data_IF_386556565025
#
_entry.id   IF_386556565025
#
_cell.length_a   1.000
_cell.length_b   1.000
_cell.length_c   1.000
_cell.angle_alpha   90.00
_cell.angle_beta   90.00
_cell.angle_gamma   90.00
#
_symmetry.space_group_name_H-M   'P 1'
#
loop_
_entity.id
_entity.type
_entity.pdbx_description
1 polymer ?
#
# COMPACT_ATOMS: atom_id res chain seq x y z
N UNK A 1 72.81 -17.11 56.10
CA UNK A 1 73.85 -15.67 56.27
C UNK A 1 72.35 -14.60 56.50
N UNK A 2 72.54 -14.59 57.80
CA UNK A 2 72.67 -12.93 58.68
C UNK A 2 72.35 -11.89 58.48
N UNK A 3 71.38 -11.01 58.78
CA UNK A 3 71.19 -9.79 59.41
C UNK A 3 70.43 -9.27 59.15
N UNK A 4 69.34 -8.31 59.13
CA UNK A 4 69.33 -7.80 60.61
C UNK A 4 67.92 -6.57 60.27
N UNK A 5 67.02 -6.03 61.53
CA UNK A 5 66.55 -5.62 61.52
C UNK A 5 66.70 -4.21 61.60
N UNK A 6 66.05 -3.35 61.75
CA UNK A 6 65.74 -2.24 62.40
C UNK A 6 64.63 -1.24 62.20
N UNK A 7 63.67 -1.10 63.47
CA UNK A 7 62.58 -0.64 63.51
C UNK A 7 62.43 0.77 63.88
N UNK A 8 61.93 1.91 63.57
CA UNK A 8 62.04 3.41 63.57
C UNK A 8 60.51 3.83 63.34
N UNK A 9 60.35 4.40 64.80
CA UNK A 9 59.11 5.02 64.88
C UNK A 9 58.70 6.03 64.01
N UNK A 10 56.88 6.80 64.31
CA UNK A 10 56.01 6.94 63.70
C UNK A 10 56.22 8.81 64.32
N UNK A 11 55.67 9.94 63.61
CA UNK A 11 55.24 10.53 64.39
C UNK A 11 53.08 10.66 63.91
N UNK A 12 52.44 10.52 64.61
CA UNK A 12 51.08 10.79 64.25
C UNK A 12 51.03 12.87 63.27
N UNK A 13 50.01 12.76 62.50
CA UNK A 13 49.76 14.07 61.54
C UNK A 13 48.50 13.75 61.19
N UNK A 14 47.31 14.66 61.24
CA UNK A 14 45.82 15.16 61.04
C UNK A 14 45.84 14.36 59.55
N UNK A 15 44.59 13.48 59.61
CA UNK A 15 43.73 13.10 58.29
C UNK A 15 42.58 13.91 58.35
N UNK A 16 42.92 15.05 57.18
CA UNK A 16 41.83 15.92 56.80
C UNK A 16 40.89 14.98 55.96
N UNK A 17 39.99 14.90 56.22
CA UNK A 17 38.98 13.87 55.02
C UNK A 17 38.64 15.19 54.27
N UNK A 18 38.88 14.97 52.70
CA UNK A 18 38.59 15.37 51.66
C UNK A 18 37.24 14.34 51.04
N UNK A 19 35.80 15.06 51.25
CA UNK A 19 34.60 13.96 50.89
C UNK A 19 34.91 14.49 49.12
N UNK A 20 35.27 13.45 48.46
CA UNK A 20 35.04 13.43 46.92
C UNK A 20 33.65 13.24 46.49
N UNK A 21 32.66 13.96 46.14
CA UNK A 21 31.38 13.47 45.66
C UNK A 21 32.03 12.84 44.15
N UNK A 22 31.71 11.95 43.62
CA UNK A 22 31.78 11.32 42.26
C UNK A 22 30.53 11.37 41.70
N UNK A 23 30.23 12.46 41.44
CA UNK A 23 29.20 12.90 40.59
C UNK A 23 29.36 11.78 38.81
N UNK A 24 28.88 10.57 38.79
CA UNK A 24 28.58 9.33 38.09
C UNK A 24 27.79 9.95 37.30
N UNK A 25 27.93 10.71 36.55
CA UNK A 25 26.86 11.23 35.00
C UNK A 25 26.85 9.95 33.89
N UNK A 26 25.73 9.17 34.52
CA UNK A 26 25.00 8.20 33.70
C UNK A 26 24.48 8.93 32.39
N UNK A 27 26.04 8.99 31.66
CA UNK A 27 25.44 9.36 29.90
C UNK A 27 24.16 7.90 29.47
N UNK A 28 22.84 8.26 29.69
CA UNK A 28 22.12 7.07 29.33
C UNK A 28 21.99 7.71 27.59
N UNK A 29 22.67 6.25 27.23
CA UNK A 29 23.17 6.69 25.87
C UNK A 29 21.52 6.02 25.33
N UNK A 30 20.92 7.22 24.44
CA UNK A 30 19.95 6.95 23.97
C UNK A 30 20.00 5.65 22.61
N UNK A 31 19.78 4.42 22.54
CA UNK A 31 20.08 3.67 21.70
C UNK A 31 18.76 3.81 20.46
N UNK A 32 19.53 4.32 19.66
CA UNK A 32 18.79 4.39 17.93
C UNK A 32 16.94 3.65 18.70
N UNK A 33 15.73 4.21 18.77
CA UNK A 33 14.43 3.82 18.80
C UNK A 33 13.81 3.29 17.28
N UNK A 34 15.09 3.17 16.15
CA UNK A 34 14.64 2.49 15.25
C UNK A 34 13.71 0.74 15.10
N UNK A 35 13.42 0.38 15.76
CA UNK A 35 13.21 -0.76 16.07
C UNK A 35 11.12 -0.21 16.77
N UNK A 36 10.98 0.56 16.98
CA UNK A 36 9.73 1.11 17.69
C UNK A 36 8.59 1.29 16.73
N UNK A 37 9.65 2.14 15.91
CA UNK A 37 8.45 3.14 14.87
C UNK A 37 8.55 2.16 13.92
N UNK A 38 9.01 1.37 13.15
CA UNK A 38 9.08 -0.01 12.39
C UNK A 38 7.84 -1.18 12.58
N UNK A 39 7.34 -1.19 14.09
CA UNK A 39 6.31 -1.91 14.23
C UNK A 39 4.98 -1.45 14.18
N UNK A 40 5.19 0.10 13.97
CA UNK A 40 3.79 1.06 14.03
C UNK A 40 3.75 1.51 12.37
N UNK A 41 4.68 0.73 11.27
CA UNK A 41 4.44 1.40 10.09
C UNK A 41 3.66 0.21 9.17
N UNK A 42 2.65 0.55 8.23
CA UNK A 42 1.77 -0.56 7.44
C UNK A 42 3.08 -0.90 6.53
N UNK A 43 2.90 -2.66 6.64
CA UNK A 43 3.98 -4.05 5.71
C UNK A 43 2.25 -3.45 4.28
N UNK A 44 3.29 -3.33 3.56
CA UNK A 44 2.58 -3.20 2.33
C UNK A 44 3.61 -4.05 1.09
N UNK A 45 2.63 -4.85 0.46
CA UNK A 45 3.40 -5.46 -1.02
C UNK A 45 2.86 -4.81 -2.06
N UNK A 46 3.45 -4.28 -2.81
CA UNK A 46 3.32 -3.81 -4.16
C UNK A 46 3.77 -4.79 -5.35
N UNK A 47 2.31 -5.65 -5.79
CA UNK A 47 2.22 -6.22 -7.44
C UNK A 47 2.68 -5.72 -8.45
N UNK A 48 3.33 -5.97 -9.26
CA UNK A 48 3.56 -5.50 -10.44
C UNK A 48 3.69 -6.12 -11.87
N UNK A 49 3.57 -6.48 -12.67
CA UNK A 49 3.68 -6.88 -14.18
C UNK A 49 2.73 -6.72 -15.08
N UNK A 50 2.77 -7.00 -16.45
CA UNK A 50 1.62 -7.55 -17.15
C UNK A 50 1.53 -6.09 -17.95
N UNK A 51 2.05 -4.89 -17.60
CA UNK A 51 2.16 -3.44 -17.86
C UNK A 51 3.16 -2.79 -17.82
N UNK A 52 3.62 -2.32 -18.70
CA UNK A 52 4.77 -1.11 -18.27
C UNK A 52 4.53 0.30 -17.76
N UNK A 53 5.59 0.58 -16.91
CA UNK A 53 5.07 2.21 -16.25
C UNK A 53 6.48 2.38 -15.80
N UNK A 54 6.86 3.63 -15.57
CA UNK A 54 7.76 4.42 -14.94
C UNK A 54 8.51 4.03 -13.10
N UNK A 55 8.94 3.20 -13.01
CA UNK A 55 9.17 3.03 -11.53
C UNK A 55 9.43 3.20 -10.44
N UNK A 56 10.42 4.72 -10.83
CA UNK A 56 10.93 5.75 -9.76
C UNK A 56 9.47 6.70 -9.46
N UNK A 57 8.84 7.14 -10.57
CA UNK A 57 7.91 8.41 -10.06
C UNK A 57 6.95 7.72 -9.43
N UNK A 58 6.49 6.37 -9.55
CA UNK A 58 5.25 5.39 -9.54
C UNK A 58 5.59 5.25 -7.75
N UNK A 59 7.04 4.39 -7.33
CA UNK A 59 7.39 4.02 -6.37
C UNK A 59 7.47 5.47 -5.19
N UNK A 60 8.01 6.33 -5.76
CA UNK A 60 7.98 7.78 -4.84
C UNK A 60 6.48 8.27 -4.27
N UNK A 61 5.57 7.19 -4.98
CA UNK A 61 4.05 7.97 -4.27
C UNK A 61 3.73 7.39 -2.30
N UNK A 62 4.66 5.66 -2.50
CA UNK A 62 4.97 5.19 -1.11
C UNK A 62 5.77 5.79 -0.31
N UNK A 63 7.11 5.95 -0.78
CA UNK A 63 8.33 6.38 -0.62
C UNK A 63 7.96 8.11 0.77
N UNK A 64 6.84 8.51 -0.07
CA UNK A 64 6.26 9.92 0.74
C UNK A 64 5.77 9.77 1.75
N UNK A 65 5.56 8.34 2.12
CA UNK A 65 4.31 8.28 3.40
C UNK A 65 5.23 7.48 4.43
N UNK A 66 5.78 8.34 5.00
CA UNK A 66 6.73 7.92 6.33
C UNK A 66 5.90 6.32 7.17
N UNK A 67 4.70 6.46 7.20
CA UNK A 67 4.26 5.20 8.29
C UNK A 67 3.73 3.66 7.04
N UNK A 68 4.28 4.00 5.85
CA UNK A 68 4.14 3.19 4.92
C UNK A 68 5.62 2.47 4.78
N UNK A 69 5.92 1.05 4.91
CA UNK A 69 7.00 0.03 4.43
C UNK A 69 6.37 -0.65 3.62
N UNK A 70 7.28 -0.49 1.95
CA UNK A 70 6.59 -1.08 1.03
C UNK A 70 7.67 -2.24 0.61
N UNK A 71 7.45 -3.44 -0.10
CA UNK A 71 8.58 -4.18 -1.02
C UNK A 71 7.43 -4.22 -2.42
N UNK A 72 8.05 -4.20 -3.35
CA UNK A 72 8.28 -4.67 -4.82
C UNK A 72 7.63 -6.20 -5.14
N UNK A 73 6.52 -6.72 -5.47
CA UNK A 73 6.63 -8.19 -5.91
C UNK A 73 6.04 -8.34 -7.46
N UNK A 74 7.51 -7.71 -8.20
CA UNK A 74 7.40 -8.03 -9.53
C UNK A 74 7.00 -9.67 -9.95
N UNK A 75 5.83 -10.15 -10.78
CA UNK A 75 5.24 -11.07 -11.10
C UNK A 75 5.66 -11.17 -12.50
N UNK A 76 6.90 -12.36 -12.41
CA UNK A 76 7.44 -12.76 -13.74
C UNK A 76 6.31 -13.58 -14.74
N UNK A 77 5.71 -14.51 -13.93
CA UNK A 77 4.94 -15.53 -14.50
C UNK A 77 2.80 -15.57 -14.03
N UNK A 78 3.24 -16.28 -13.25
CA UNK A 78 1.27 -16.70 -12.79
C UNK A 78 1.06 -15.75 -11.67
N UNK A 79 1.61 -14.90 -11.33
CA UNK A 79 1.48 -14.77 -9.97
C UNK A 79 1.85 -15.13 -9.03
N UNK A 80 3.21 -15.72 -9.40
CA UNK A 80 3.93 -16.57 -7.83
C UNK A 80 3.67 -15.81 -6.88
N UNK A 81 3.64 -14.74 -6.27
CA UNK A 81 3.61 -14.04 -4.79
C UNK A 81 2.86 -14.81 -3.94
N UNK A 82 1.69 -15.61 -4.58
CA UNK A 82 0.74 -16.39 -3.81
C UNK A 82 0.92 -17.69 -3.94
N UNK A 83 1.87 -18.24 -3.85
CA UNK A 83 2.02 -19.74 -4.31
C UNK A 83 2.01 -20.29 -3.04
N UNK A 84 2.83 -19.66 -1.97
CA UNK A 84 3.24 -19.73 -0.81
C UNK A 84 3.05 -18.31 0.30
N UNK A 85 1.48 -18.42 0.94
CA UNK A 85 1.25 -17.48 1.92
C UNK A 85 0.95 -17.82 3.32
N UNK A 86 2.42 -18.84 4.00
CA UNK A 86 2.36 -19.60 5.19
C UNK A 86 3.36 -18.38 6.17
N UNK A 87 4.05 -17.70 5.28
CA UNK A 87 5.20 -16.58 6.20
C UNK A 87 4.82 -15.20 5.72
N UNK A 88 3.01 -15.04 5.33
CA UNK A 88 2.41 -13.64 5.06
C UNK A 88 2.13 -12.72 6.36
N UNK A 89 3.22 -11.70 5.84
CA UNK A 89 3.31 -10.79 7.24
C UNK A 89 3.19 -9.22 6.76
N UNK A 90 2.11 -9.03 5.42
CA UNK A 90 1.75 -8.03 4.82
C UNK A 90 0.74 -7.36 5.43
N UNK A 91 0.14 -6.39 5.74
CA UNK A 91 -1.27 -5.85 5.98
C UNK A 91 -2.12 -5.17 4.78
N UNK A 92 -1.46 -5.09 3.76
CA UNK A 92 -2.42 -4.58 2.31
C UNK A 92 -0.93 -5.11 1.46
N UNK A 93 -2.41 -5.55 0.32
CA UNK A 93 -2.19 -5.70 -1.05
C UNK A 93 -1.77 -4.56 -1.72
N UNK A 94 -1.55 -4.22 -2.48
CA UNK A 94 -1.09 -3.00 -3.82
C UNK A 94 -1.17 -3.88 -5.16
N UNK A 95 -2.35 -3.96 -5.88
CA UNK A 95 -2.02 -4.28 -7.03
C UNK A 95 -1.94 -3.51 -8.40
N UNK A 96 -1.25 -3.34 -8.99
CA UNK A 96 -0.48 -2.59 -10.05
C UNK A 96 0.26 -3.55 -11.48
N UNK A 97 -0.63 -4.93 -11.64
CA UNK A 97 -0.45 -5.60 -12.37
C UNK A 97 -1.43 -5.63 -13.40
N UNK A 98 -1.01 -5.89 -15.08
CA UNK A 98 -1.99 -6.96 -16.23
C UNK A 98 -2.09 -8.15 -16.43
N UNK A 99 -1.46 -8.47 -14.77
CA UNK A 99 -0.93 -10.23 -15.15
C UNK A 99 -2.46 -10.95 -15.57
N UNK A 100 -2.45 -11.65 -16.57
CA UNK A 100 -3.22 -12.59 -17.03
C UNK A 100 -3.61 -13.66 -16.51
N UNK A 101 -2.93 -14.55 -16.27
CA UNK A 101 -2.71 -15.68 -15.60
C UNK A 101 -2.96 -16.23 -13.39
N UNK A 102 -3.18 -17.08 -13.72
CA UNK A 102 -3.32 -17.23 -12.02
C UNK A 102 -3.67 -18.44 -11.75
N UNK A 103 -3.20 -19.57 -11.24
CA UNK A 103 -3.39 -20.60 -11.20
C UNK A 103 -4.76 -21.21 -10.02
N UNK A 104 -5.42 -21.94 -9.67
CA UNK A 104 -6.60 -22.58 -8.84
C UNK A 104 -6.01 -22.18 -7.82
N UNK A 105 -4.81 -22.58 -7.51
CA UNK A 105 -3.85 -22.79 -5.73
C UNK A 105 -3.94 -20.99 -5.57
N UNK A 106 -3.20 -20.71 -6.37
CA UNK A 106 -2.76 -19.28 -6.34
C UNK A 106 -3.93 -17.96 -5.97
N UNK A 107 -5.43 -18.51 -6.77
CA UNK A 107 -6.64 -17.73 -6.65
C UNK A 107 -7.28 -17.78 -5.05
N UNK A 108 -7.11 -19.39 -4.68
CA UNK A 108 -7.45 -19.67 -3.29
C UNK A 108 -6.75 -18.88 -2.39
N UNK A 109 -5.20 -18.84 -2.25
CA UNK A 109 -4.19 -18.17 -1.62
C UNK A 109 -4.57 -16.54 -1.02
N UNK A 110 -4.97 -16.17 -2.65
CA UNK A 110 -5.40 -14.65 -2.46
C UNK A 110 -6.86 -14.20 -1.80
N UNK A 111 -7.43 -15.55 -2.02
CA UNK A 111 -8.57 -15.14 -1.51
C UNK A 111 -9.07 -15.21 0.14
N UNK A 112 -8.06 -16.37 0.59
CA UNK A 112 -7.42 -16.89 1.64
C UNK A 112 -6.78 -15.98 2.59
N UNK A 113 -5.99 -14.85 2.18
CA UNK A 113 -5.87 -13.36 2.13
C UNK A 113 -6.98 -12.38 2.64
N UNK A 114 -7.65 -12.39 2.17
CA UNK A 114 -8.63 -11.29 1.94
C UNK A 114 -9.77 -11.76 2.80
N UNK A 115 -10.10 -13.14 2.98
CA UNK A 115 -10.84 -13.62 3.64
C UNK A 115 -10.20 -13.66 5.76
N UNK A 116 -9.14 -13.19 5.58
CA UNK A 116 -8.28 -13.16 6.97
C UNK A 116 -8.09 -11.43 7.42
N UNK A 117 -8.64 -10.85 6.40
CA UNK A 117 -8.56 -9.18 6.37
C UNK A 117 -7.23 -8.80 5.78
N UNK A 118 -6.35 -8.97 4.97
CA UNK A 118 -5.31 -8.58 4.23
C UNK A 118 -6.50 -7.39 3.11
N UNK A 119 -5.89 -5.89 3.64
CA UNK A 119 -6.35 -5.21 2.83
C UNK A 119 -5.98 -4.71 1.48
N UNK A 120 -6.73 -4.18 0.69
CA UNK A 120 -6.42 -4.62 -0.80
C UNK A 120 -6.64 -3.27 -1.62
N UNK A 121 -5.56 -2.62 -2.46
CA UNK A 121 -6.01 -1.29 -3.31
C UNK A 121 -5.45 -2.08 -4.30
N UNK A 122 -6.68 -1.25 -5.09
CA UNK A 122 -6.35 -1.92 -6.85
C UNK A 122 -6.07 -0.94 -7.21
N UNK A 123 -5.16 -0.57 -8.30
CA UNK A 123 -4.79 0.60 -9.17
C UNK A 123 -4.78 0.35 -10.77
N UNK A 124 -5.39 1.53 -11.06
CA UNK A 124 -5.23 1.70 -12.70
C UNK A 124 -5.52 0.29 -13.17
N UNK A 125 -4.57 0.01 -14.57
CA UNK A 125 -4.91 -1.01 -15.12
C UNK A 125 -5.15 -3.03 -14.38
N UNK A 126 -5.14 -2.54 -12.97
CA UNK A 126 -5.55 -4.40 -12.52
C UNK A 126 -6.44 -4.23 -13.00
N UNK A 127 -7.59 -3.63 -13.24
CA UNK A 127 -9.04 -3.65 -13.39
C UNK A 127 -9.28 -4.87 -14.61
N UNK A 128 -7.81 -4.60 -15.44
CA UNK A 128 -7.99 -5.30 -16.62
C UNK A 128 -6.93 -6.91 -16.29
N UNK A 129 -6.49 -7.37 -14.91
CA UNK A 129 -6.03 -8.79 -14.70
C UNK A 129 -7.12 -9.56 -14.74
N UNK A 130 -6.24 -11.02 -14.86
CA UNK A 130 -6.93 -12.13 -14.27
C UNK A 130 -7.96 -12.49 -15.42
N UNK A 131 -8.30 -11.94 -16.48
CA UNK A 131 -9.14 -12.42 -17.12
C UNK A 131 -10.23 -13.52 -17.02
N UNK A 132 -9.59 -14.49 -17.27
CA UNK A 132 -10.57 -16.02 -17.00
C UNK A 132 -10.35 -16.32 -15.29
N UNK A 133 -10.71 -15.13 -14.41
CA UNK A 133 -11.46 -15.77 -13.41
C UNK A 133 -12.18 -14.45 -12.62
N UNK A 134 -13.56 -15.16 -12.74
CA UNK A 134 -14.29 -14.48 -12.55
C UNK A 134 -14.43 -13.92 -11.23
N UNK A 135 -14.32 -14.60 -10.31
CA UNK A 135 -14.09 -13.94 -8.70
C UNK A 135 -13.44 -13.19 -8.33
N UNK A 136 -12.61 -12.37 -9.14
CA UNK A 136 -11.56 -11.16 -9.45
C UNK A 136 -12.04 -10.27 -9.13
N UNK A 137 -13.36 -10.48 -10.46
CA UNK A 137 -14.07 -8.89 -10.67
C UNK A 137 -14.99 -8.88 -9.24
N UNK A 138 -15.55 -9.76 -8.70
CA UNK A 138 -16.32 -9.56 -7.42
C UNK A 138 -15.33 -9.10 -6.38
N UNK A 139 -13.93 -9.57 -6.46
CA UNK A 139 -13.27 -8.96 -5.46
C UNK A 139 -12.87 -7.23 -5.49
N UNK A 140 -12.37 -6.71 -7.02
CA UNK A 140 -12.57 -5.20 -7.04
C UNK A 140 -13.10 -5.10 -7.55
N UNK A 141 -14.60 -4.94 -7.32
CA UNK A 141 -16.09 -4.34 -7.88
C UNK A 141 -16.25 -3.97 -9.46
N UNK A 142 -14.93 -4.38 -10.50
CA UNK A 142 -15.45 -3.99 -11.66
C UNK A 142 -14.56 -5.10 -12.70
N UNK A 143 -14.51 -4.74 -13.92
CA UNK A 143 -13.80 -5.33 -14.60
C UNK A 143 -13.69 -4.66 -16.30
N UNK A 144 -12.34 -4.67 -16.76
CA UNK A 144 -12.34 -3.74 -17.87
C UNK A 144 -11.77 -5.09 -18.76
N UNK A 145 -12.60 -4.92 -19.89
CA UNK A 145 -12.43 -6.40 -20.96
C UNK A 145 -11.34 -6.37 -21.97
N UNK A 146 -10.55 -6.66 -22.31
CA UNK A 146 -9.45 -6.73 -23.06
C UNK A 146 -10.36 -7.27 -24.34
N UNK A 147 -10.68 -8.11 -24.33
CA UNK A 147 -11.50 -8.93 -25.17
C UNK A 147 -13.28 -9.06 -24.94
N UNK A 148 -14.05 -9.34 -26.11
CA UNK A 148 -15.22 -9.48 -26.23
C UNK A 148 -15.31 -10.93 -25.82
N UNK A 149 -16.38 -10.90 -24.72
CA UNK A 149 -16.12 -12.58 -24.05
C UNK A 149 -17.22 -12.61 -22.98
N UNK A 150 -17.58 -13.84 -23.24
CA UNK A 150 -18.68 -14.65 -22.63
C UNK A 150 -18.67 -14.99 -21.12
N UNK A 151 -19.31 -13.61 -20.13
CA UNK A 151 -19.23 -14.32 -18.72
C UNK A 151 -20.52 -14.66 -17.94
N UNK A 152 -20.64 -15.36 -17.88
CA UNK A 152 -22.14 -16.45 -17.20
C UNK A 152 -23.33 -16.34 -17.96
N UNK A 153 -23.05 -16.52 -19.12
CA UNK A 153 -24.63 -16.07 -20.18
C UNK A 153 -24.44 -15.23 -20.71
N UNK A 154 -23.54 -13.84 -20.55
CA UNK A 154 -23.95 -12.64 -20.95
C UNK A 154 -22.47 -12.13 -21.96
N UNK A 155 -22.71 -11.57 -23.02
CA UNK A 155 -21.85 -11.57 -23.53
C UNK A 155 -21.43 -9.95 -23.69
N UNK A 156 -19.96 -10.00 -23.25
CA UNK A 156 -19.64 -8.53 -22.73
C UNK A 156 -18.59 -7.92 -24.23
N UNK A 157 -18.92 -6.53 -24.40
CA UNK A 157 -18.15 -6.44 -26.00
C UNK A 157 -16.44 -5.61 -25.09
N UNK A 158 -15.46 -5.33 -25.58
CA UNK A 158 -14.17 -4.89 -25.53
C UNK A 158 -14.48 -3.64 -24.91
N UNK A 159 -13.76 -3.32 -23.56
CA UNK A 159 -13.97 -2.00 -23.18
C UNK A 159 -12.23 -1.07 -23.72
N UNK A 160 -12.87 -0.03 -23.71
CA UNK A 160 -12.24 1.46 -24.71
C UNK A 160 -11.55 2.45 -23.24
N UNK A 161 -10.40 2.55 -24.01
CA UNK A 161 -9.46 3.92 -23.26
C UNK A 161 -8.78 4.35 -24.28
N UNK A 162 -8.66 5.89 -23.65
CA UNK A 162 -7.57 6.82 -23.94
C UNK A 162 -7.13 7.62 -23.40
N UNK A 163 -5.99 7.52 -23.76
CA UNK A 163 -4.39 8.63 -23.08
C UNK A 163 -4.97 10.07 -23.31
N UNK A 164 -3.80 10.41 -22.38
CA UNK A 164 -3.40 11.99 -22.83
C UNK A 164 -4.61 13.04 -22.29
N UNK A 165 -5.89 12.57 -20.97
CA UNK A 165 -7.22 13.51 -21.01
C UNK A 165 -6.66 14.35 -19.58
N UNK A 166 -7.13 14.92 -19.82
CA UNK A 166 -7.41 16.55 -18.27
C UNK A 166 -8.98 16.30 -17.60
N UNK A 167 -8.59 15.31 -16.96
CA UNK A 167 -9.88 14.16 -16.44
C UNK A 167 -10.59 15.45 -15.17
N UNK A 168 -11.12 15.73 -14.82
CA UNK A 168 -12.20 16.41 -14.16
C UNK A 168 -12.64 15.57 -12.96
N UNK A 169 -12.29 15.55 -11.93
CA UNK A 169 -12.45 14.50 -10.66
C UNK A 169 -13.56 15.54 -9.87
N UNK A 170 -14.65 14.73 -9.61
CA UNK A 170 -15.80 15.01 -9.08
C UNK A 170 -15.92 13.90 -7.25
N UNK A 171 -15.87 15.05 -6.11
CA UNK A 171 -15.25 13.82 -4.96
C UNK A 171 -17.26 13.34 -4.64
N UNK A 172 -17.27 12.49 -4.96
CA UNK A 172 -19.13 11.97 -4.57
C UNK A 172 -19.21 11.86 -2.77
N UNK A 173 -18.39 11.14 -2.05
CA UNK A 173 -18.58 11.24 -0.99
C UNK A 173 -17.49 12.06 0.50
N UNK A 174 -17.81 13.44 0.46
CA UNK A 174 -16.73 14.01 1.17
C UNK A 174 -16.54 13.29 2.73
N UNK A 175 -17.50 12.34 2.92
CA UNK A 175 -17.36 12.18 4.61
C UNK A 175 -16.71 10.96 4.62
N UNK A 176 -16.27 10.22 3.65
CA UNK A 176 -15.57 9.06 3.62
C UNK A 176 -13.92 9.40 4.03
N UNK A 177 -13.63 8.49 4.95
CA UNK A 177 -12.21 8.24 5.10
C UNK A 177 -10.78 8.68 4.11
N UNK A 178 -11.20 7.98 2.93
CA UNK A 178 -10.06 8.17 1.95
C UNK A 178 -10.34 9.66 1.46
N UNK A 179 -11.45 10.27 1.21
CA UNK A 179 -11.96 11.17 0.29
C UNK A 179 -12.30 12.55 1.76
N UNK A 180 -12.50 12.41 2.79
CA UNK A 180 -12.14 13.63 3.42
C UNK A 180 -11.48 14.72 3.40
N UNK A 181 -12.38 15.92 3.34
CA UNK A 181 -11.31 16.86 2.98
C UNK A 181 -10.43 17.52 1.66
N UNK A 182 -10.77 16.34 0.84
CA UNK A 182 -10.47 16.23 -0.58
C UNK A 182 -11.65 17.39 -1.38
N UNK A 183 -11.08 18.04 -2.14
CA UNK A 183 -12.03 19.08 -3.06
C UNK A 183 -11.41 18.47 -4.55
N UNK A 184 -12.67 18.80 -5.50
CA UNK A 184 -12.83 18.50 -6.84
C UNK A 184 -11.28 19.21 -7.44
N UNK A 185 -10.82 18.06 -8.50
CA UNK A 185 -9.63 18.66 -9.04
C UNK A 185 -9.68 18.25 -10.68
N UNK A 186 -8.19 18.16 -10.83
CA UNK A 186 -8.07 17.84 -12.40
C UNK A 186 -6.96 17.05 -12.07
N UNK A 187 -6.98 15.86 -13.10
CA UNK A 187 -5.67 15.44 -13.58
C UNK A 187 -5.38 14.97 -14.77
N UNK A 188 -3.82 15.44 -15.17
CA UNK A 188 -3.89 14.20 -16.56
C UNK A 188 -3.28 13.16 -16.31
N UNK A 189 -4.77 12.01 -17.24
CA UNK A 189 -4.44 10.79 -16.90
C UNK A 189 -5.19 10.15 -18.33
N UNK A 190 -5.39 8.58 -18.39
CA UNK A 190 -6.12 7.95 -19.14
C UNK A 190 -7.33 7.15 -18.16
N UNK A 191 -8.23 7.61 -19.39
CA UNK A 191 -9.91 7.38 -18.99
C UNK A 191 -10.05 5.77 -19.32
N UNK A 192 -11.15 5.08 -19.03
CA UNK A 192 -11.72 3.89 -19.27
C UNK A 192 -13.21 3.96 -19.22
N UNK A 193 -13.38 3.17 -20.12
CA UNK A 193 -15.05 3.26 -20.68
C UNK A 193 -15.36 2.40 -21.42
N UNK A 194 -16.79 1.68 -20.92
CA UNK A 194 -17.37 0.14 -21.14
C UNK A 194 -16.96 -0.65 -19.67
N UNK A 195 -16.53 -0.76 -18.98
CA UNK A 195 -16.40 -1.54 -17.81
C UNK A 195 -17.45 -2.09 -17.59
N UNK A 196 -17.25 -2.86 -16.88
CA UNK A 196 -18.67 -3.83 -16.33
C UNK A 196 -18.28 -3.62 -14.77
N UNK A 197 -19.43 -2.77 -13.46
CA UNK A 197 -18.77 -2.43 -12.12
C UNK A 197 -19.84 -3.76 -11.33
N UNK A 198 -19.54 -4.19 -10.40
CA UNK A 198 -20.68 -5.17 -9.26
C UNK A 198 -21.23 -4.19 -8.64
N UNK A 199 -22.19 -4.25 -8.47
CA UNK A 199 -23.32 -3.87 -7.49
C UNK A 199 -22.68 -3.92 -6.07
N UNK A 200 -23.55 -2.90 -5.47
CA UNK A 200 -22.47 -2.63 -3.87
C UNK A 200 -21.11 -1.94 -3.70
N UNK A 201 -20.40 -1.34 -5.19
CA UNK A 201 -19.65 -0.77 -4.77
C UNK A 201 -20.15 0.52 -4.21
N UNK A 202 -19.46 1.13 -3.53
CA UNK A 202 -19.40 2.65 -2.46
C UNK A 202 -18.90 3.40 -3.38
N UNK A 203 -19.26 4.30 -4.12
CA UNK A 203 -18.48 4.70 -5.04
C UNK A 203 -17.67 7.00 -4.30
N UNK A 204 -16.24 6.70 -4.26
CA UNK A 204 -15.92 7.94 -3.70
C UNK A 204 -15.45 8.81 -4.71
N UNK A 205 -15.26 8.77 -6.40
CA UNK A 205 -14.75 9.71 -7.21
C UNK A 205 -15.64 9.66 -8.18
N UNK A 206 -15.72 10.98 -9.09
CA UNK A 206 -16.50 10.28 -10.17
C UNK A 206 -16.21 11.12 -11.22
N UNK A 207 -16.43 10.73 -12.51
CA UNK A 207 -16.18 12.35 -13.43
C UNK A 207 -17.03 12.16 -14.36
N UNK A 208 -17.25 13.17 -15.23
CA UNK A 208 -18.41 13.09 -16.38
C UNK A 208 -17.60 13.47 -17.86
N UNK A 209 -16.75 13.48 -17.90
CA UNK A 209 -15.47 13.10 -18.93
C UNK A 209 -16.23 11.92 -20.00
N UNK A 210 -16.56 12.90 -20.92
CA UNK A 210 -17.28 11.33 -21.91
C UNK A 210 -16.39 10.32 -22.61
N UNK A 211 -15.09 10.25 -22.38
CA UNK A 211 -13.77 9.35 -22.97
C UNK A 211 -13.85 8.25 -21.48
N UNK A 212 -14.53 8.62 -20.39
CA UNK A 212 -14.79 7.70 -18.99
C UNK A 212 -15.79 6.99 -18.63
N UNK A 213 -15.87 6.07 -18.21
CA UNK A 213 -17.02 5.60 -17.48
C UNK A 213 -17.28 6.67 -16.06
N UNK A 214 -18.34 6.80 -15.46
CA UNK A 214 -18.58 7.75 -14.46
C UNK A 214 -17.73 7.40 -12.97
N UNK A 215 -17.74 6.05 -12.59
CA UNK A 215 -17.21 6.13 -11.19
C UNK A 215 -15.31 5.66 -11.69
N UNK A 216 -14.79 6.24 -10.64
CA UNK A 216 -13.14 6.68 -10.99
C UNK A 216 -12.83 5.73 -9.54
N UNK A 217 -13.09 6.00 -8.32
CA UNK A 217 -12.84 5.32 -7.38
C UNK A 217 -14.05 4.76 -6.47
N UNK A 218 -13.73 3.57 -6.22
CA UNK A 218 -14.82 2.71 -4.99
C UNK A 218 -14.17 2.00 -4.10
N UNK A 219 -15.24 1.82 -2.81
CA UNK A 219 -14.68 0.89 -1.80
C UNK A 219 -15.68 -0.23 -1.91
N UNK A 220 -15.51 -1.23 -1.22
CA UNK A 220 -16.42 -2.30 -1.02
C UNK A 220 -15.72 -3.37 0.27
N UNK A 221 -16.50 -4.31 0.61
CA UNK A 221 -15.91 -5.36 1.04
C UNK A 221 -15.91 -6.73 0.74
N UNK A 222 -14.26 -7.26 0.60
CA UNK A 222 -14.74 -9.18 0.08
C UNK A 222 -13.69 -10.11 1.45
N UNK A 223 -14.95 -10.68 1.65
CA UNK A 223 -14.54 -11.16 3.26
C UNK A 223 -14.22 -10.64 4.47
N UNK A 224 -13.20 -10.77 4.91
CA UNK A 224 -13.12 -9.41 6.18
C UNK A 224 -12.38 -8.57 5.48
N UNK A 225 -11.48 -8.10 4.44
CA UNK A 225 -10.52 -7.46 3.62
C UNK A 225 -11.49 -6.07 3.14
N UNK A 226 -11.12 -4.94 3.45
CA UNK A 226 -11.13 -3.52 3.03
C UNK A 226 -10.86 -3.95 1.74
N UNK A 227 -11.55 -3.35 0.33
CA UNK A 227 -11.31 -3.44 -0.96
C UNK A 227 -11.31 -1.65 -1.56
N UNK A 228 -10.00 -1.23 -1.94
CA UNK A 228 -10.14 -0.04 -2.59
C UNK A 228 -9.87 -0.19 -4.20
N UNK A 229 -10.28 0.58 -4.64
CA UNK A 229 -10.28 0.23 -5.95
C UNK A 229 -10.07 1.90 -6.62
N UNK A 230 -8.80 2.22 -7.70
CA UNK A 230 -8.84 3.80 -8.28
C UNK A 230 -8.21 3.79 -9.62
N UNK A 231 -8.99 4.08 -10.55
CA UNK A 231 -8.82 4.13 -11.67
C UNK A 231 -7.65 5.00 -12.25
N UNK A 232 -7.52 5.81 -11.67
CA UNK A 232 -6.54 6.69 -11.74
C UNK A 232 -5.28 6.17 -11.82
N UNK A 233 -4.43 7.00 -12.33
CA UNK A 233 -2.54 6.58 -12.16
C UNK A 233 -2.07 5.84 -13.25
N UNK A 234 -2.45 6.55 -14.45
CA UNK A 234 -1.44 6.17 -15.84
C UNK A 234 0.07 5.97 -15.78
N UNK A 235 0.64 7.34 -15.85
CA UNK A 235 1.77 7.68 -16.18
C UNK A 235 2.17 8.40 -14.74
N UNK A 236 3.65 9.26 -15.09
CA UNK A 236 4.40 10.05 -14.30
C UNK A 236 3.32 11.53 -14.21
N UNK A 237 2.46 11.69 -14.73
CA UNK A 237 1.91 13.17 -14.49
C UNK A 237 0.59 12.85 -13.59
N UNK A 238 0.21 11.52 -13.86
CA UNK A 238 -1.03 11.09 -12.39
C UNK A 238 -0.10 10.65 -11.40
N UNK A 239 1.07 9.83 -11.25
CA UNK A 239 1.31 9.54 -10.17
C UNK A 239 2.45 11.27 -9.30
N UNK A 240 2.58 12.13 -10.14
CA UNK A 240 3.07 13.12 -9.30
C UNK A 240 1.84 14.72 -9.07
N UNK A 241 0.81 13.91 -9.42
CA UNK A 241 -0.99 15.14 -8.58
C UNK A 241 -0.39 14.23 -7.37
N UNK A 242 -0.91 15.56 -6.62
CA UNK A 242 -0.93 15.38 -5.34
C UNK A 242 -2.26 14.84 -4.44
N UNK A 243 -3.00 15.26 -5.35
CA UNK A 243 -4.60 14.57 -4.73
C UNK A 243 -4.48 12.89 -4.98
N UNK A 244 -4.10 12.39 -6.29
CA UNK A 244 -3.91 11.32 -6.82
C UNK A 244 -2.40 10.14 -5.48
N UNK A 245 -1.52 11.11 -4.82
CA UNK A 245 -0.65 11.02 -4.29
C UNK A 245 -1.16 10.29 -2.76
N UNK A 246 -2.52 11.29 -2.65
CA UNK A 246 -3.12 11.84 -0.79
C UNK A 246 -4.01 10.64 -1.09
N UNK A 247 -4.76 9.92 -2.32
CA UNK A 247 -6.01 9.29 -2.26
C UNK A 247 -5.21 7.93 -2.36
N UNK A 248 -4.57 7.66 -2.75
CA UNK A 248 -3.27 6.22 -2.96
C UNK A 248 -2.75 6.13 -1.52
N UNK A 249 -2.02 6.84 -0.48
CA UNK A 249 -1.93 6.91 0.27
C UNK A 249 -3.38 6.46 1.89
N UNK A 250 -4.07 7.26 1.72
CA UNK A 250 -5.11 6.67 2.17
C UNK A 250 -6.02 5.92 1.79
N UNK A 251 -5.96 5.35 0.75
CA UNK A 251 -6.58 3.78 0.75
C UNK A 251 -5.96 2.83 1.53
N UNK A 252 -4.19 3.15 1.29
CA UNK A 252 -3.38 1.93 2.07
C UNK A 252 -3.97 2.32 3.79
N UNK A 253 -4.18 3.18 4.35
CA UNK A 253 -4.34 3.32 5.37
C UNK A 253 -5.58 2.79 6.35
N UNK A 254 -6.73 3.10 4.58
CA UNK A 254 -8.07 3.13 5.18
C UNK A 254 -8.23 0.99 4.89
N UNK A 255 -7.59 0.54 4.27
CA UNK A 255 -7.71 -1.19 3.72
C UNK A 255 -7.20 -1.30 5.09
N UNK A 256 -5.46 -1.09 5.84
CA UNK A 256 -5.39 -1.50 6.56
C UNK A 256 -5.91 -1.40 7.87
N UNK A 257 -6.69 -0.57 8.07
CA UNK A 257 -7.72 -0.29 9.32
C UNK A 257 -6.96 0.72 9.91
N UNK A 258 -5.93 1.47 9.54
CA UNK A 258 -5.76 2.49 9.98
C UNK A 258 -6.17 4.27 9.75
N UNK A 259 -7.15 3.85 9.02
CA UNK A 259 -8.16 5.45 8.82
C UNK A 259 -9.62 5.41 8.88
N UNK A 260 -10.30 5.45 9.56
CA UNK A 260 -11.67 5.36 10.08
C UNK A 260 -12.35 6.67 9.96
#
# INVERSE_FOLDING_TARGET
>A
MKYARKAVSLPRALVSILLAVVVCCCSCGRSPQRGQDDAKKIKVVVVTAGHGFKKEPFFAIFESSGDINYVEAEQRDQSELFEDISGWDYDVIVLYNMTQEISPARQHNLTSLLNRGVGLVALHHSIGAFQQWPEYRKIIGGRFYLNEMEENGVMHGKSDYQHGLDIAVHVGDKRHPITRGMKDFVIHDEAYKKCVFEKGNHVLLTTNHPASDEPLCWVRGYGKARVCYIQLGHDSAAYENENYRRLVSRAIRWSAGRLN
#
